data_IF_210466067659
#
_entry.id   IF_210466067659
#
_cell.length_a   1.000
_cell.length_b   1.000
_cell.length_c   1.000
_cell.angle_alpha   90.00
_cell.angle_beta   90.00
_cell.angle_gamma   90.00
#
_symmetry.space_group_name_H-M   'P 1'
#
loop_
_entity.id
_entity.type
_entity.pdbx_description
1 polymer ?
#
# COMPACT_ATOMS: atom_id res chain seq x y z
N UNK A 1 -35.93 -74.28 25.03
CA UNK A 1 -35.94 -73.83 23.34
C UNK A 1 -35.53 -72.56 23.51
N UNK A 2 -34.38 -71.95 22.76
CA UNK A 2 -34.50 -70.14 23.09
C UNK A 2 -34.56 -70.06 21.34
N UNK A 3 -35.33 -69.14 21.05
CA UNK A 3 -35.42 -68.44 19.52
C UNK A 3 -34.43 -67.17 19.33
N UNK A 4 -33.68 -67.96 18.48
CA UNK A 4 -32.50 -66.43 18.20
C UNK A 4 -33.68 -66.06 16.91
N UNK A 5 -34.16 -64.66 17.24
CA UNK A 5 -34.27 -64.47 15.82
C UNK A 5 -33.49 -63.23 15.62
N UNK A 6 -32.47 -63.27 14.49
CA UNK A 6 -31.92 -62.84 13.76
C UNK A 6 -32.45 -61.48 12.82
N UNK A 7 -32.21 -60.41 13.45
CA UNK A 7 -32.85 -59.21 12.64
C UNK A 7 -31.56 -59.14 11.80
N UNK A 8 -32.04 -59.04 10.48
CA UNK A 8 -31.35 -58.53 9.34
C UNK A 8 -31.30 -56.78 9.20
N UNK A 9 -30.52 -56.27 9.48
CA UNK A 9 -30.83 -55.06 9.20
C UNK A 9 -30.18 -55.06 7.69
N UNK A 10 -31.58 -54.48 7.28
CA UNK A 10 -31.16 -54.71 5.60
C UNK A 10 -30.53 -52.98 5.10
N UNK A 11 -29.43 -52.27 5.61
CA UNK A 11 -28.89 -50.60 5.07
C UNK A 11 -29.45 -50.82 3.85
N UNK A 12 -30.15 -50.14 3.43
CA UNK A 12 -30.39 -49.57 1.79
C UNK A 12 -29.75 -48.79 1.76
N UNK A 13 -28.13 -48.79 1.34
CA UNK A 13 -27.63 -47.89 0.56
C UNK A 13 -28.18 -47.36 -0.80
N UNK A 14 -29.03 -46.15 -0.91
CA UNK A 14 -29.54 -45.61 -1.98
C UNK A 14 -27.64 -45.23 -2.45
N UNK A 15 -27.88 -45.65 -3.37
CA UNK A 15 -26.88 -45.18 -4.72
C UNK A 15 -27.30 -44.52 -5.70
N UNK A 16 -27.26 -43.01 -5.09
CA UNK A 16 -27.58 -41.84 -5.73
C UNK A 16 -26.67 -42.34 -7.13
N UNK A 17 -27.38 -43.00 -8.30
CA UNK A 17 -26.37 -42.92 -9.90
C UNK A 17 -26.44 -41.15 -10.29
N UNK A 18 -25.63 -39.92 -9.59
CA UNK A 18 -25.79 -39.15 -10.79
C UNK A 18 -24.54 -39.01 -12.42
N UNK A 19 -25.65 -39.51 -12.82
CA UNK A 19 -25.96 -39.73 -13.97
C UNK A 19 -25.17 -38.28 -14.38
N UNK A 20 -23.73 -37.97 -15.13
CA UNK A 20 -23.21 -36.69 -15.38
C UNK A 20 -23.63 -36.57 -16.64
N UNK A 21 -24.58 -35.71 -17.38
CA UNK A 21 -25.10 -35.56 -18.45
C UNK A 21 -23.71 -35.03 -19.44
N UNK A 22 -23.38 -35.00 -20.40
CA UNK A 22 -22.86 -34.56 -21.46
C UNK A 22 -22.73 -33.35 -21.19
N UNK A 23 -21.67 -32.64 -21.14
CA UNK A 23 -21.63 -30.90 -21.99
C UNK A 23 -22.02 -30.82 -22.88
N UNK A 24 -22.79 -29.75 -23.67
CA UNK A 24 -23.80 -29.05 -24.53
C UNK A 24 -22.43 -28.40 -25.24
N UNK A 25 -22.56 -28.21 -25.90
CA UNK A 25 -21.75 -27.10 -26.92
C UNK A 25 -22.31 -25.92 -26.46
N UNK A 26 -23.64 -25.28 -26.01
CA UNK A 26 -23.79 -24.25 -25.21
C UNK A 26 -23.05 -24.08 -23.71
N UNK A 27 -23.32 -25.10 -23.35
CA UNK A 27 -22.61 -25.10 -22.10
C UNK A 27 -20.76 -24.56 -22.00
N UNK A 28 -19.98 -24.87 -23.03
CA UNK A 28 -18.83 -24.84 -23.37
C UNK A 28 -18.30 -23.70 -23.50
N UNK A 29 -19.77 -22.76 -24.53
CA UNK A 29 -19.53 -21.37 -24.58
C UNK A 29 -19.95 -20.45 -23.64
N UNK A 30 -21.33 -20.33 -22.82
CA UNK A 30 -21.24 -20.04 -21.19
C UNK A 30 -20.15 -20.06 -20.75
N UNK A 31 -19.31 -21.43 -20.46
CA UNK A 31 -18.38 -21.42 -19.86
C UNK A 31 -17.31 -20.38 -20.24
N UNK A 32 -16.68 -20.50 -21.09
CA UNK A 32 -16.01 -19.54 -22.32
C UNK A 32 -16.20 -18.12 -21.99
N UNK A 33 -17.49 -17.74 -21.97
CA UNK A 33 -17.92 -16.25 -21.62
C UNK A 33 -17.81 -15.97 -20.37
N UNK A 34 -18.06 -17.29 -19.49
CA UNK A 34 -18.03 -16.69 -18.22
C UNK A 34 -16.65 -16.74 -17.75
N UNK A 35 -15.84 -17.52 -18.08
CA UNK A 35 -14.26 -18.02 -17.95
C UNK A 35 -13.66 -16.30 -18.43
N UNK A 36 -14.00 -15.89 -19.80
CA UNK A 36 -13.69 -14.40 -20.25
C UNK A 36 -13.77 -12.98 -19.59
N UNK A 37 -15.11 -12.75 -18.99
CA UNK A 37 -15.54 -11.73 -18.03
C UNK A 37 -14.94 -12.13 -17.14
N UNK A 38 -14.56 -13.00 -16.54
CA UNK A 38 -13.92 -13.41 -15.01
C UNK A 38 -12.64 -12.85 -14.85
N UNK A 39 -12.08 -12.97 -15.99
CA UNK A 39 -10.33 -13.12 -16.52
C UNK A 39 -10.55 -11.34 -16.69
N UNK A 40 -11.39 -11.07 -17.59
CA UNK A 40 -11.05 -9.24 -17.20
C UNK A 40 -11.64 -8.62 -16.17
N UNK A 41 -12.44 -8.91 -15.35
CA UNK A 41 -12.49 -8.49 -14.28
C UNK A 41 -11.47 -8.74 -13.33
N UNK A 42 -11.07 -9.94 -13.22
CA UNK A 42 -10.23 -10.25 -12.04
C UNK A 42 -8.41 -9.81 -12.58
N UNK A 43 -8.21 -9.66 -13.85
CA UNK A 43 -6.69 -9.45 -14.20
C UNK A 43 -6.75 -7.81 -14.71
N UNK A 44 -8.09 -6.95 -14.54
CA UNK A 44 -7.67 -5.79 -15.12
C UNK A 44 -7.52 -5.06 -13.75
N UNK A 45 -6.57 -3.97 -14.03
CA UNK A 45 -5.45 -3.31 -12.90
C UNK A 45 -5.25 -3.74 -11.98
N UNK A 46 -4.81 -5.18 -11.92
CA UNK A 46 -4.40 -5.62 -10.78
C UNK A 46 -2.93 -4.88 -10.46
N UNK A 47 -2.38 -3.83 -11.20
CA UNK A 47 -1.43 -3.01 -10.64
C UNK A 47 -0.26 -3.53 -11.35
N UNK A 48 1.06 -3.29 -10.62
CA UNK A 48 2.51 -3.37 -10.73
C UNK A 48 2.94 -4.50 -9.86
N UNK A 49 3.73 -5.56 -10.38
CA UNK A 49 4.73 -6.57 -9.34
C UNK A 49 5.52 -5.99 -8.74
N UNK A 50 6.40 -4.60 -9.37
CA UNK A 50 7.19 -4.33 -8.83
C UNK A 50 7.04 -3.29 -7.74
N UNK A 51 7.67 -2.86 -7.07
CA UNK A 51 7.91 -1.88 -6.01
C UNK A 51 8.93 -1.16 -5.58
N UNK A 52 9.13 -0.05 -4.74
CA UNK A 52 10.05 0.75 -4.70
C UNK A 52 11.14 0.41 -3.77
N UNK A 53 12.31 0.13 -3.88
CA UNK A 53 13.39 -0.42 -3.38
C UNK A 53 14.52 0.47 -3.14
N UNK A 54 14.13 1.64 -3.64
CA UNK A 54 15.68 2.53 -2.67
C UNK A 54 15.50 3.66 -1.88
N UNK A 55 15.62 3.78 -0.33
CA UNK A 55 14.96 4.36 0.91
C UNK A 55 15.83 5.73 0.87
N UNK A 56 15.24 6.59 1.78
CA UNK A 56 15.78 7.58 2.62
C UNK A 56 15.55 7.42 4.04
N UNK A 57 16.53 7.72 4.97
CA UNK A 57 15.82 7.92 6.04
C UNK A 57 15.78 9.35 6.79
N UNK A 58 14.82 9.78 6.65
CA UNK A 58 14.66 11.58 7.24
C UNK A 58 14.98 11.73 9.02
N UNK A 59 14.93 10.52 9.47
CA UNK A 59 15.89 10.62 10.76
C UNK A 59 17.36 10.39 11.08
N UNK A 60 17.87 9.86 9.76
CA UNK A 60 19.38 9.85 9.88
C UNK A 60 20.25 10.77 9.01
N UNK A 61 18.91 11.18 7.97
CA UNK A 61 19.84 12.04 6.62
C UNK A 61 19.20 13.63 6.66
N UNK A 62 17.97 13.50 7.29
CA UNK A 62 17.90 15.36 7.78
C UNK A 62 16.37 15.51 7.62
N UNK A 63 15.88 16.10 7.55
CA UNK A 63 14.25 16.82 7.14
C UNK A 63 14.37 16.71 5.31
N UNK A 64 13.61 17.16 4.61
CA UNK A 64 13.42 16.65 3.52
C UNK A 64 12.92 18.09 3.23
N UNK A 65 13.85 18.92 2.10
CA UNK A 65 13.23 20.01 1.50
C UNK A 65 12.82 20.24 0.29
N UNK A 66 11.90 20.53 -0.33
CA UNK A 66 11.98 20.21 -1.99
C UNK A 66 11.28 21.88 -2.14
N UNK A 67 11.99 22.04 -3.46
CA UNK A 67 11.46 22.84 -4.00
C UNK A 67 10.85 22.78 -5.35
N UNK A 68 9.64 23.01 -5.78
CA UNK A 68 8.84 23.25 -6.96
C UNK A 68 9.24 23.98 -8.16
N UNK A 69 10.40 24.99 -7.91
CA UNK A 69 10.35 25.76 -8.64
C UNK A 69 9.77 27.09 -8.98
N UNK A 70 8.53 27.25 -8.83
CA UNK A 70 7.48 28.05 -8.83
C UNK A 70 6.06 27.63 -7.68
N UNK A 71 5.27 28.97 -7.27
CA UNK A 71 4.33 28.27 -6.64
C UNK A 71 3.35 28.14 -7.51
N UNK A 72 3.14 26.31 -6.89
CA UNK A 72 2.51 25.31 -7.68
C UNK A 72 1.44 25.37 -6.70
N UNK A 73 0.43 24.37 -7.31
CA UNK A 73 -0.98 23.91 -6.65
C UNK A 73 -0.99 22.06 -6.47
N UNK A 74 -0.24 22.03 -5.45
CA UNK A 74 0.08 20.66 -4.84
C UNK A 74 -1.41 19.81 -4.07
N UNK A 75 -2.26 19.43 -4.53
CA UNK A 75 -3.09 18.42 -4.21
C UNK A 75 -3.07 17.67 -3.39
N UNK A 76 -2.19 16.60 -3.95
CA UNK A 76 -1.92 15.29 -2.92
C UNK A 76 -0.28 14.73 -3.22
N UNK A 77 -0.02 14.15 -2.38
CA UNK A 77 1.16 13.62 -1.96
C UNK A 77 0.80 12.22 -1.93
N UNK A 78 1.16 11.24 -2.15
CA UNK A 78 1.62 9.92 -2.20
C UNK A 78 2.75 9.25 -1.43
N UNK A 79 3.14 8.22 -0.79
CA UNK A 79 4.66 7.90 -0.46
C UNK A 79 4.42 6.24 -0.33
N UNK A 80 5.49 5.54 -0.81
CA UNK A 80 5.73 4.46 -0.72
C UNK A 80 7.10 4.02 1.11
N UNK A 81 6.18 3.53 1.66
CA UNK A 81 7.17 2.92 3.07
C UNK A 81 7.28 1.61 2.99
N UNK A 82 8.91 1.79 3.10
CA UNK A 82 9.59 0.45 3.58
C UNK A 82 9.38 -0.26 4.89
N UNK A 83 10.53 -0.96 5.43
CA UNK A 83 10.14 -1.43 6.43
C UNK A 83 9.53 -1.19 8.09
N UNK A 84 10.34 0.29 8.42
CA UNK A 84 9.52 0.89 9.28
C UNK A 84 7.68 1.35 9.42
N UNK A 85 7.31 0.72 10.55
CA UNK A 85 5.65 1.23 10.63
C UNK A 85 5.57 2.24 11.47
N UNK A 86 4.65 3.21 10.82
CA UNK A 86 3.91 4.30 10.88
C UNK A 86 4.84 5.11 11.62
N UNK A 87 5.64 5.88 10.75
CA UNK A 87 6.51 6.29 10.96
C UNK A 87 5.44 7.92 10.70
N UNK A 88 5.63 9.05 11.63
CA UNK A 88 4.65 10.13 11.78
C UNK A 88 5.93 11.49 11.19
N UNK A 89 5.45 12.66 10.50
CA UNK A 89 6.03 13.97 9.98
C UNK A 89 4.93 15.16 10.13
N UNK A 90 5.87 16.10 10.27
CA UNK A 90 5.30 17.10 9.99
C UNK A 90 5.56 17.73 8.61
N UNK A 91 4.52 17.99 8.17
CA UNK A 91 4.64 18.72 6.61
C UNK A 91 4.85 20.12 6.97
N UNK A 92 5.54 21.20 6.28
CA UNK A 92 5.01 22.35 6.54
C UNK A 92 5.47 22.68 5.06
N UNK A 93 4.58 24.15 4.33
CA UNK A 93 4.94 24.50 2.84
C UNK A 93 4.89 25.98 2.91
N UNK A 94 5.76 26.83 2.04
CA UNK A 94 5.58 27.87 2.12
C UNK A 94 6.33 28.72 0.56
N UNK A 95 6.26 29.65 0.41
CA UNK A 95 6.49 30.66 -0.61
C UNK A 95 8.39 31.29 -0.66
N UNK A 96 8.89 30.77 0.34
CA UNK A 96 10.18 31.00 0.46
C UNK A 96 10.65 30.15 0.94
N UNK A 97 11.89 30.14 0.87
CA UNK A 97 13.01 28.71 1.74
C UNK A 97 13.03 28.64 3.19
N UNK A 98 13.55 30.15 3.59
CA UNK A 98 14.10 30.26 4.45
C UNK A 98 13.14 30.38 5.52
N UNK A 99 11.78 30.73 5.56
CA UNK A 99 10.85 31.47 6.28
C UNK A 99 9.08 31.59 5.56
N UNK A 100 8.52 32.08 6.78
CA UNK A 100 7.24 31.66 6.20
C UNK A 100 6.51 30.25 6.78
N UNK A 101 6.76 29.50 6.77
CA UNK A 101 6.43 28.18 6.89
C UNK A 101 5.51 27.56 7.06
N UNK A 102 4.19 27.28 7.01
CA UNK A 102 2.81 27.05 7.48
C UNK A 102 2.64 25.00 7.79
N UNK A 103 2.53 25.06 8.86
CA UNK A 103 2.42 23.62 8.75
C UNK A 103 0.76 23.29 8.13
N UNK A 104 0.80 21.96 7.41
CA UNK A 104 -0.10 21.24 7.99
C UNK A 104 -0.87 20.87 8.21
N UNK A 105 -2.19 20.84 8.31
CA UNK A 105 -3.15 19.76 9.53
C UNK A 105 -3.97 19.05 8.42
N UNK A 106 -4.15 17.36 9.08
CA UNK A 106 -4.24 16.37 8.49
C UNK A 106 -5.70 16.68 8.84
N UNK A 107 -6.08 17.23 9.50
CA UNK A 107 -7.66 17.45 10.07
C UNK A 107 -8.17 16.21 11.19
N UNK A 108 -7.48 15.17 11.37
CA UNK A 108 -7.47 13.97 12.01
C UNK A 108 -7.26 14.74 13.33
N UNK A 109 -8.32 13.84 13.84
CA UNK A 109 -8.65 14.15 15.89
C UNK A 109 -8.78 13.29 16.17
N UNK A 110 -7.47 13.43 17.72
CA UNK A 110 -7.39 12.19 18.45
C UNK A 110 -8.99 12.10 19.13
N UNK A 111 -8.62 11.06 20.12
CA UNK A 111 -9.74 10.78 20.80
C UNK A 111 -9.95 11.54 22.39
N UNK A 112 -8.93 12.60 22.38
CA UNK A 112 -9.71 13.76 23.05
C UNK A 112 -9.66 14.80 22.44
N UNK A 113 -10.16 14.99 21.58
CA UNK A 113 -10.72 16.06 20.60
C UNK A 113 -9.49 17.29 20.21
N UNK A 114 -8.24 16.53 19.94
CA UNK A 114 -6.64 16.84 19.85
C UNK A 114 -6.48 17.25 18.15
N UNK A 115 -6.33 18.29 16.93
CA UNK A 115 -6.20 17.93 15.96
C UNK A 115 -4.74 17.99 15.39
N UNK A 116 -4.54 16.22 14.71
CA UNK A 116 -3.33 15.69 14.78
C UNK A 116 -2.61 16.39 13.84
N UNK A 117 -1.31 17.42 14.26
CA UNK A 117 -0.10 18.51 13.57
C UNK A 117 0.51 17.91 12.80
N UNK A 118 0.76 16.30 12.98
CA UNK A 118 1.48 15.47 12.05
C UNK A 118 0.66 14.64 11.22
N UNK A 119 1.16 14.25 9.66
CA UNK A 119 1.38 12.98 9.33
C UNK A 119 1.58 11.49 9.44
N UNK A 120 0.43 10.71 9.23
CA UNK A 120 0.70 9.54 9.70
C UNK A 120 1.08 9.03 8.24
N UNK A 121 2.37 8.46 8.10
CA UNK A 121 2.64 8.14 6.60
C UNK A 121 1.83 6.66 6.34
N UNK A 122 1.23 6.23 7.26
CA UNK A 122 0.56 5.06 6.65
C UNK A 122 0.75 3.63 6.97
N UNK A 123 0.86 2.93 5.73
CA UNK A 123 0.95 1.00 5.80
C UNK A 123 2.43 0.91 5.19
N UNK A 124 3.26 0.03 5.51
CA UNK A 124 4.29 0.03 4.72
C UNK A 124 4.01 -0.65 3.78
N UNK A 125 5.00 -1.00 3.16
CA UNK A 125 4.64 -2.00 1.39
C UNK A 125 3.57 -1.94 0.27
N UNK A 126 2.99 -0.35 0.53
CA UNK A 126 2.14 -0.04 -0.03
C UNK A 126 1.91 1.58 -0.21
N UNK A 127 1.44 1.82 -1.56
CA UNK A 127 0.90 3.19 -1.79
C UNK A 127 0.53 3.73 -0.92
N UNK A 128 0.82 4.77 0.26
CA UNK A 128 -0.27 5.17 0.86
C UNK A 128 -0.77 6.78 0.03
N UNK A 129 -1.56 7.74 0.44
CA UNK A 129 -2.01 9.13 -0.04
C UNK A 129 -2.43 10.44 0.92
N UNK A 130 -1.76 11.01 0.87
CA UNK A 130 -2.57 12.27 1.80
C UNK A 130 -2.72 13.83 0.54
N UNK A 131 -4.11 13.94 1.24
CA UNK A 131 -4.81 15.01 0.37
C UNK A 131 -4.22 16.59 0.81
N UNK A 132 -3.66 17.41 0.24
CA UNK A 132 -2.62 18.12 0.30
C UNK A 132 -3.25 19.82 0.02
N UNK A 133 -3.73 20.08 -1.19
CA UNK A 133 -4.81 20.88 -1.50
C UNK A 133 -3.76 22.82 -0.96
N UNK A 134 -2.55 22.52 -0.81
CA UNK A 134 -1.90 23.31 -0.87
C UNK A 134 -1.36 24.29 -2.21
N UNK A 135 -1.32 25.69 -2.17
CA UNK A 135 -0.17 26.41 -2.64
C UNK A 135 0.86 26.69 -2.21
N UNK A 136 1.92 26.11 -2.89
CA UNK A 136 3.83 26.41 -2.14
C UNK A 136 4.57 26.29 -3.52
N UNK A 137 5.96 26.98 -3.52
CA UNK A 137 6.63 26.30 -3.98
C UNK A 137 7.54 25.61 -3.08
N UNK A 138 7.71 25.50 -1.78
CA UNK A 138 9.05 24.78 -0.95
C UNK A 138 7.81 23.95 0.12
N UNK A 139 8.19 22.47 -0.40
CA UNK A 139 7.58 21.70 0.73
C UNK A 139 8.71 21.25 1.78
N UNK A 140 8.43 21.03 2.72
CA UNK A 140 9.56 20.81 4.10
C UNK A 140 8.48 19.60 4.77
N UNK A 141 9.51 18.79 4.94
CA UNK A 141 8.53 16.95 5.88
C UNK A 141 9.74 16.74 6.57
N UNK A 142 9.74 16.38 7.77
CA UNK A 142 10.31 16.18 8.87
C UNK A 142 9.95 15.21 9.93
N UNK A 143 10.94 14.62 10.22
CA UNK A 143 10.35 13.60 11.28
C UNK A 143 9.81 14.14 12.56
N UNK A 144 8.74 13.31 13.61
CA UNK A 144 8.67 13.92 14.86
C UNK A 144 9.83 13.35 15.66
N UNK A 145 9.39 13.69 16.88
CA UNK A 145 10.79 13.35 17.70
C UNK A 145 10.54 11.89 18.22
N UNK A 146 8.75 11.49 18.21
CA UNK A 146 8.96 9.91 18.41
C UNK A 146 9.19 8.79 17.38
N UNK A 147 9.73 9.09 16.41
CA UNK A 147 10.52 8.73 15.50
C UNK A 147 11.82 8.55 15.17
N UNK A 148 12.15 7.05 15.54
CA UNK A 148 13.59 6.15 15.97
C UNK A 148 14.34 6.09 14.56
N UNK A 149 13.30 5.50 13.65
CA UNK A 149 13.94 5.14 12.61
C UNK A 149 12.55 5.03 11.19
N UNK A 150 13.05 5.34 10.07
CA UNK A 150 12.08 5.66 9.22
C UNK A 150 12.60 5.03 7.58
N UNK A 151 12.05 4.78 6.68
CA UNK A 151 12.21 4.60 5.55
C UNK A 151 11.45 4.68 4.29
N UNK A 152 11.15 5.70 4.01
CA UNK A 152 10.61 6.73 2.74
C UNK A 152 11.51 5.54 1.82
N UNK A 153 10.94 5.16 0.35
CA UNK A 153 11.74 4.45 -0.40
C UNK A 153 10.64 5.44 -1.92
N UNK A 154 9.67 5.88 -1.78
CA UNK A 154 8.99 6.83 -3.06
C UNK A 154 8.20 8.11 -2.53
N UNK A 155 8.18 8.81 -3.36
CA UNK A 155 7.27 10.50 -2.83
C UNK A 155 6.76 10.57 -4.40
N UNK A 156 5.46 10.76 -4.50
CA UNK A 156 5.20 11.16 -5.58
C UNK A 156 4.45 12.18 -4.98
N UNK A 157 4.44 13.49 -5.84
CA UNK A 157 3.20 15.28 -5.87
C UNK A 157 2.32 14.93 -7.35
N UNK A 158 1.28 15.38 -6.33
CA UNK A 158 0.28 15.45 -7.85
C UNK A 158 -0.71 16.61 -7.93
N UNK A 159 -0.91 17.31 -8.64
CA UNK A 159 -1.52 18.61 -8.81
C UNK A 159 -3.10 18.10 -9.28
N UNK A 160 -4.14 19.03 -9.02
CA UNK A 160 -5.48 18.62 -8.78
C UNK A 160 -6.22 17.76 -10.45
N UNK A 161 -5.12 17.72 -11.73
CA UNK A 161 -5.32 17.29 -12.67
C UNK A 161 -5.06 15.73 -12.38
N UNK A 162 -4.10 15.52 -11.63
CA UNK A 162 -3.20 13.88 -11.24
C UNK A 162 -2.12 13.99 -12.18
N UNK A 163 -1.11 14.97 -12.39
CA UNK A 163 0.16 15.19 -12.87
C UNK A 163 0.71 15.42 -12.22
N UNK A 164 1.32 14.48 -12.34
CA UNK A 164 3.08 14.34 -11.42
C UNK A 164 4.01 16.01 -11.47
N UNK A 165 4.18 16.06 -10.12
CA UNK A 165 4.85 17.41 -10.40
C UNK A 165 6.30 16.61 -9.65
N UNK A 166 7.28 17.45 -9.94
CA UNK A 166 8.99 16.91 -9.67
C UNK A 166 9.68 17.80 -9.37
N UNK A 167 9.89 18.00 -8.10
CA UNK A 167 10.98 19.03 -7.42
C UNK A 167 12.55 19.03 -8.39
N UNK A 168 12.40 20.45 -8.27
CA UNK A 168 14.01 21.24 -9.21
C UNK A 168 15.03 20.65 -8.67
N UNK A 169 15.16 20.54 -7.24
CA UNK A 169 15.97 19.75 -6.10
C UNK A 169 15.88 18.15 -6.48
N UNK A 170 15.55 17.17 -7.09
CA UNK A 170 15.10 15.97 -6.66
C UNK A 170 16.11 15.35 -6.49
N UNK A 171 17.49 15.71 -7.40
CA UNK A 171 19.03 15.06 -7.14
C UNK A 171 19.32 15.12 -5.94
N UNK A 172 19.00 16.32 -5.28
CA UNK A 172 19.19 16.41 -3.41
C UNK A 172 18.57 15.24 -2.49
N UNK A 173 17.50 14.30 -2.90
CA UNK A 173 16.98 13.64 -2.58
C UNK A 173 16.45 11.83 -3.30
N UNK A 174 17.14 11.90 -4.37
CA UNK A 174 17.88 10.88 -5.36
C UNK A 174 16.80 9.95 -5.38
N UNK A 175 17.22 9.09 -4.03
CA UNK A 175 16.25 7.80 -3.67
C UNK A 175 14.73 8.02 -3.22
N UNK A 176 14.25 9.41 -3.48
CA UNK A 176 12.67 9.47 -3.33
C UNK A 176 12.10 9.86 -4.28
N UNK A 177 12.68 9.39 -5.66
CA UNK A 177 12.51 10.39 -6.85
C UNK A 177 12.91 9.73 -7.89
N UNK A 178 13.41 7.89 -7.66
CA UNK A 178 14.28 7.29 -9.05
C UNK A 178 13.56 6.49 -9.18
N UNK A 179 12.25 6.28 -8.76
CA UNK A 179 11.09 4.92 -9.06
C UNK A 179 9.89 5.28 -9.18
N UNK A 180 9.55 6.91 -9.88
CA UNK A 180 8.60 7.40 -10.10
C UNK A 180 7.89 6.21 -11.22
N UNK A 181 8.03 5.71 -11.64
CA UNK A 181 6.90 4.34 -12.92
C UNK A 181 6.59 3.21 -12.39
N UNK A 182 6.85 3.10 -10.85
CA UNK A 182 6.30 2.07 -10.22
C UNK A 182 4.90 2.48 -9.45
N UNK A 183 4.70 3.79 -9.66
CA UNK A 183 3.46 4.89 -9.56
C UNK A 183 2.41 4.69 -10.52
N UNK A 184 1.05 3.86 -10.08
CA UNK A 184 0.50 3.96 -11.27
C UNK A 184 -1.10 4.90 -10.94
N UNK A 185 -0.86 5.78 -10.54
CA UNK A 185 -1.69 6.60 -9.87
C UNK A 185 -2.94 6.00 -9.04
N UNK A 186 -2.49 5.50 -8.12
CA UNK A 186 -3.28 4.54 -7.17
C UNK A 186 -2.54 3.34 -6.31
N UNK A 187 -3.28 3.02 -5.45
CA UNK A 187 -2.36 1.83 -4.70
C UNK A 187 -3.25 0.73 -5.63
N UNK A 188 -2.82 -0.39 -5.62
CA UNK A 188 -2.81 -1.75 -6.85
C UNK A 188 -2.77 -2.80 -5.75
N UNK A 189 -3.26 -3.99 -6.17
CA UNK A 189 -3.57 -5.26 -5.02
C UNK A 189 -2.62 -5.97 -5.33
N UNK A 190 -1.54 -5.34 -6.44
CA UNK A 190 -0.52 -6.24 -7.01
C UNK A 190 1.17 -5.65 -5.96
N UNK A 191 0.90 -4.79 -5.48
CA UNK A 191 1.90 -4.14 -4.87
C UNK A 191 1.54 -3.28 -3.43
N UNK A 192 0.79 -3.66 -2.95
CA UNK A 192 0.37 -3.72 -1.63
C UNK A 192 0.09 -4.61 -0.63
N UNK A 193 -0.19 -4.29 0.23
CA UNK A 193 0.11 -5.39 1.51
C UNK A 193 -1.70 -5.27 2.01
N UNK A 194 -2.41 -6.75 2.39
CA UNK A 194 -3.32 -6.72 2.76
C UNK A 194 -3.22 -8.02 3.90
N UNK A 195 -3.57 -7.28 5.27
CA UNK A 195 -3.96 -7.96 6.51
C UNK A 195 -2.65 -8.85 6.86
N UNK A 196 -2.39 -10.40 6.57
CA UNK A 196 -1.12 -11.34 6.83
C UNK A 196 -0.26 -11.65 6.05
N UNK A 197 -0.62 -10.52 4.98
CA UNK A 197 0.62 -10.43 3.57
C UNK A 197 1.63 -9.48 4.24
N UNK A 198 1.53 -8.51 4.67
CA UNK A 198 2.00 -7.71 5.90
C UNK A 198 3.13 -8.44 6.42
N UNK A 199 2.67 -9.57 7.44
CA UNK A 199 3.42 -10.12 8.47
C UNK A 199 4.57 -10.58 7.40
N UNK A 200 3.75 -11.68 6.79
CA UNK A 200 5.28 -12.18 5.56
C UNK A 200 5.80 -11.59 4.60
N UNK A 201 5.43 -10.19 4.11
CA UNK A 201 6.81 -9.47 3.07
C UNK A 201 7.78 -9.01 4.37
N UNK A 202 7.40 -8.42 5.83
CA UNK A 202 7.84 -7.63 6.47
C UNK A 202 9.01 -9.33 6.86
N UNK A 203 8.86 -10.26 7.04
CA UNK A 203 9.81 -11.62 7.66
C UNK A 203 10.31 -11.79 6.38
N UNK A 204 10.11 -11.71 5.20
CA UNK A 204 10.80 -12.01 4.03
C UNK A 204 11.95 -10.69 3.64
N UNK A 205 11.84 -9.52 4.16
CA UNK A 205 12.48 -8.57 3.85
C UNK A 205 13.60 -7.99 4.96
N UNK A 206 12.98 -8.83 6.36
CA UNK A 206 13.95 -9.04 7.49
C UNK A 206 15.18 -10.27 6.55
N UNK A 207 14.82 -11.12 6.27
CA UNK A 207 15.64 -12.21 6.15
C UNK A 207 16.18 -11.51 4.89
N UNK A 208 15.87 -11.13 3.90
CA UNK A 208 16.94 -10.51 2.22
C UNK A 208 17.90 -9.93 3.27
N UNK A 209 18.10 -8.84 3.95
CA UNK A 209 18.36 -8.00 4.77
C UNK A 209 19.25 -7.93 5.90
N UNK A 210 19.83 -9.66 6.16
CA UNK A 210 20.12 -9.91 7.31
C UNK A 210 19.40 -9.79 8.77
N UNK A 211 18.27 -8.54 8.92
CA UNK A 211 17.85 -8.38 10.29
C UNK A 211 16.87 -9.25 11.04
N UNK A 212 16.84 -8.33 11.90
CA UNK A 212 16.54 -9.45 13.32
C UNK A 212 15.03 -9.63 13.24
N UNK A 213 14.52 -11.12 13.20
CA UNK A 213 12.77 -11.22 12.82
C UNK A 213 12.28 -11.38 14.01
N UNK A 214 11.48 -9.91 13.83
CA UNK A 214 10.07 -9.59 15.00
C UNK A 214 8.96 -10.56 14.71
N UNK A 215 8.80 -11.14 13.58
CA UNK A 215 7.86 -12.32 13.83
C UNK A 215 8.19 -13.36 13.07
N UNK A 216 7.41 -14.33 14.28
CA UNK A 216 8.47 -15.76 13.24
C UNK A 216 6.57 -16.88 14.09
N UNK A 217 5.88 -16.32 14.38
CA UNK A 217 4.33 -17.13 13.80
C UNK A 217 4.02 -16.96 12.62
N UNK A 218 4.33 -16.25 11.61
CA UNK A 218 4.07 -16.37 10.06
C UNK A 218 5.30 -16.25 9.31
N UNK A 219 5.98 -17.49 9.51
CA UNK A 219 7.10 -17.92 7.85
C UNK A 219 6.65 -17.71 6.84
N UNK A 220 7.75 -17.09 6.20
CA UNK A 220 7.60 -16.42 4.53
C UNK A 220 7.42 -18.21 3.75
#
# INVERSE_FOLDING_TARGET
>A
ARNNVSKKESEGKIARSVTLSKMTKVDWIAMAVITLIYAVVAFARLGNMSAPETAYSAVKEGAIVLDFGETTNISQLWDYLGYENNPHYNIEYSNNKDSGYTTFSTGVTDDNGNTQSYWDAGSVFCWNSLTLNVQARYVKISPTEDNYEDSLLELVFLDSNGKKLEPVNRDEYKNLFDEQDEFEGRASAMNGTYFDVFYQERTAYEMIHKLYCYENTHPP
#
